data_IF_584093704397
#
_entry.id   IF_584093704397
#
_cell.length_a   1.000
_cell.length_b   1.000
_cell.length_c   1.000
_cell.angle_alpha   90.00
_cell.angle_beta   90.00
_cell.angle_gamma   90.00
#
_symmetry.space_group_name_H-M   'P 1'
#
loop_
_entity.id
_entity.type
_entity.pdbx_description
1 polymer ?
#
# COMPACT_ATOMS: atom_id res chain seq x y z
N UNK A 1 -12.76 2.78 15.36
CA UNK A 1 -11.71 1.41 14.52
C UNK A 1 -11.71 0.41 14.69
N UNK A 2 -11.55 -0.98 14.64
CA UNK A 2 -11.75 -2.43 14.82
C UNK A 2 -9.84 -3.14 14.80
N UNK A 3 -9.41 -3.54 15.52
CA UNK A 3 -8.28 -4.27 15.39
C UNK A 3 -8.39 -5.56 15.90
N UNK A 4 -7.49 -6.75 14.76
CA UNK A 4 -8.36 -8.07 15.00
C UNK A 4 -6.70 -8.51 15.42
N UNK A 5 -6.14 -9.47 16.76
CA UNK A 5 -5.21 -9.99 16.60
C UNK A 5 -5.59 -11.74 16.73
N UNK A 6 -4.23 -12.58 16.16
CA UNK A 6 -4.82 -14.13 16.33
C UNK A 6 -4.16 -14.00 18.00
N UNK A 7 -4.75 -15.15 18.31
CA UNK A 7 -4.24 -15.64 19.62
C UNK A 7 -3.66 -16.59 19.82
N UNK A 8 -2.91 -17.92 18.74
CA UNK A 8 -3.02 -19.12 18.93
C UNK A 8 -4.18 -19.84 18.72
N UNK A 9 -5.36 -19.37 19.30
CA UNK A 9 -6.35 -20.36 19.59
C UNK A 9 -7.70 -19.65 19.15
N UNK A 10 -8.10 -18.03 19.04
CA UNK A 10 -8.67 -17.35 18.62
C UNK A 10 -8.49 -15.76 18.48
N UNK A 11 -9.16 -14.93 18.78
CA UNK A 11 -9.27 -13.51 18.63
C UNK A 11 -9.48 -12.83 19.45
N UNK A 12 -8.19 -11.66 19.62
CA UNK A 12 -7.98 -10.57 20.48
C UNK A 12 -8.24 -9.28 19.94
N UNK A 13 -9.62 -8.94 19.94
CA UNK A 13 -10.49 -7.62 19.45
C UNK A 13 -9.80 -6.65 19.95
N UNK A 14 -9.28 -5.49 19.88
CA UNK A 14 -9.61 -4.42 19.72
C UNK A 14 -10.36 -3.19 19.22
N UNK A 15 -11.25 -2.49 20.06
CA UNK A 15 -11.96 -1.36 19.46
C UNK A 15 -11.62 -0.32 20.27
N UNK A 16 -11.62 0.60 19.05
CA UNK A 16 -11.56 1.52 19.42
C UNK A 16 -12.89 2.96 19.00
N UNK A 17 -13.57 3.67 20.14
CA UNK A 17 -14.91 4.28 19.39
C UNK A 17 -15.00 5.74 20.12
N UNK A 18 -14.94 6.59 19.48
CA UNK A 18 -15.77 7.60 20.22
C UNK A 18 -16.56 7.64 21.16
N UNK A 19 -16.32 8.27 22.18
CA UNK A 19 -16.82 8.60 23.58
C UNK A 19 -18.27 9.43 23.30
N UNK A 20 -19.10 9.47 24.09
CA UNK A 20 -20.76 9.80 23.85
C UNK A 20 -20.64 11.28 23.20
N UNK A 21 -21.53 11.77 22.37
CA UNK A 21 -21.30 13.23 21.91
C UNK A 21 -21.48 14.11 22.98
N UNK A 22 -21.01 14.02 24.57
CA UNK A 22 -20.68 14.70 25.61
C UNK A 22 -19.56 14.38 25.52
N UNK A 23 -18.77 13.27 25.80
CA UNK A 23 -17.68 13.39 26.56
C UNK A 23 -16.66 12.98 24.94
N UNK A 24 -15.58 14.04 24.92
CA UNK A 24 -14.75 14.79 23.86
C UNK A 24 -13.60 13.65 24.27
N UNK A 25 -13.64 12.49 24.17
CA UNK A 25 -12.57 11.40 24.41
C UNK A 25 -12.90 10.31 23.97
N UNK A 26 -11.79 9.04 23.45
CA UNK A 26 -11.90 7.78 22.33
C UNK A 26 -11.61 7.14 23.84
N UNK A 27 -12.23 6.27 23.50
CA UNK A 27 -12.47 4.69 24.24
C UNK A 27 -11.77 3.58 23.84
N UNK A 28 -10.73 2.58 24.47
CA UNK A 28 -10.20 1.75 24.21
C UNK A 28 -11.17 0.55 24.49
N UNK A 29 -11.71 -0.66 24.06
CA UNK A 29 -11.90 -2.12 24.87
C UNK A 29 -11.45 -3.04 24.29
N UNK A 30 -11.05 -3.95 25.12
CA UNK A 30 -10.47 -5.26 24.16
C UNK A 30 -11.36 -6.06 24.57
N UNK A 31 -11.58 -7.05 24.21
CA UNK A 31 -12.30 -8.75 23.84
C UNK A 31 -11.37 -9.64 22.99
N UNK A 32 -12.07 -10.84 23.84
CA UNK A 32 -11.58 -12.38 23.35
C UNK A 32 -12.65 -12.92 22.98
N UNK A 33 -12.41 -13.72 21.74
CA UNK A 33 -13.53 -14.61 21.36
C UNK A 33 -12.74 -15.57 20.25
N UNK A 34 -13.32 -16.90 20.22
CA UNK A 34 -13.13 -17.89 19.03
C UNK A 34 -13.23 -17.25 17.69
N UNK A 35 -13.83 -16.35 18.00
CA UNK A 35 -14.54 -16.01 16.25
C UNK A 35 -14.48 -13.99 17.01
N UNK A 36 -14.43 -13.17 15.29
CA UNK A 36 -14.50 -12.36 15.53
C UNK A 36 -15.74 -11.90 16.23
N UNK A 37 -16.33 -11.89 15.61
CA UNK A 37 -18.10 -11.75 15.73
C UNK A 37 -17.76 -12.23 17.56
N UNK A 38 -17.76 -13.51 17.97
CA UNK A 38 -18.22 -13.85 19.56
C UNK A 38 -17.53 -12.72 20.31
N UNK A 39 -15.63 -12.13 19.62
CA UNK A 39 -15.14 -11.37 20.81
C UNK A 39 -16.38 -9.78 20.30
N UNK A 40 -16.93 -9.76 19.54
CA UNK A 40 -17.57 -8.37 19.56
C UNK A 40 -18.68 -8.55 20.58
N UNK A 41 -19.22 -9.21 20.04
CA UNK A 41 -20.15 -9.99 21.13
C UNK A 41 -19.93 -9.66 22.49
N UNK A 42 -19.55 -10.20 22.64
CA UNK A 42 -18.91 -10.09 24.57
C UNK A 42 -18.49 -8.85 24.76
N UNK A 43 -18.12 -8.00 23.74
CA UNK A 43 -18.00 -6.58 24.14
C UNK A 43 -19.22 -6.14 24.98
N UNK A 44 -20.44 -6.06 24.26
CA UNK A 44 -21.56 -5.82 24.54
C UNK A 44 -21.86 -5.49 25.94
N UNK A 45 -21.44 -7.13 26.22
CA UNK A 45 -21.88 -7.45 27.89
C UNK A 45 -21.01 -6.70 28.80
N UNK A 46 -20.04 -6.40 28.37
CA UNK A 46 -18.92 -5.79 29.56
C UNK A 46 -19.06 -4.74 29.62
N UNK A 47 -19.43 -3.69 28.59
CA UNK A 47 -19.42 -2.22 28.41
C UNK A 47 -21.18 -1.59 28.50
N UNK A 48 -22.21 -2.73 28.37
CA UNK A 48 -23.37 -2.62 28.78
C UNK A 48 -24.19 -1.62 27.61
N UNK A 49 -23.01 -1.25 26.66
CA UNK A 49 -23.79 -1.03 24.88
C UNK A 49 -23.68 -1.76 23.76
N UNK A 50 -24.72 -1.57 23.19
CA UNK A 50 -24.12 -2.24 21.35
C UNK A 50 -23.28 -1.35 20.62
N UNK A 51 -22.83 -2.26 20.49
CA UNK A 51 -21.62 -1.10 19.36
C UNK A 51 -22.19 -1.21 17.93
N UNK A 52 -22.13 -0.44 17.29
CA UNK A 52 -22.41 0.38 16.10
C UNK A 52 -21.51 0.23 15.01
N UNK A 53 -21.26 -1.24 14.39
CA UNK A 53 -20.19 -1.03 13.56
C UNK A 53 -20.50 -0.60 11.79
N UNK A 54 -21.33 0.57 12.02
CA UNK A 54 -21.68 1.18 10.25
C UNK A 54 -21.01 2.23 10.47
N UNK A 55 -20.43 2.94 11.76
CA UNK A 55 -19.07 3.91 11.36
C UNK A 55 -18.06 3.53 11.71
N UNK A 56 -17.87 2.07 11.45
CA UNK A 56 -15.99 1.61 11.52
C UNK A 56 -15.99 2.30 9.96
N UNK A 57 -14.63 2.69 10.30
CA UNK A 57 -13.63 3.76 9.07
C UNK A 57 -12.22 2.75 8.87
N UNK A 58 -11.84 2.49 9.89
CA UNK A 58 -10.95 1.46 9.47
C UNK A 58 -10.47 -0.21 10.31
N UNK A 59 -10.27 -1.07 9.39
CA UNK A 59 -9.83 -1.66 10.27
C UNK A 59 -8.23 -2.15 10.07
N UNK A 60 -7.50 -2.87 11.50
CA UNK A 60 -5.75 -3.39 11.56
C UNK A 60 -6.38 -4.98 11.55
N UNK A 61 -5.48 -5.59 11.08
CA UNK A 61 -5.38 -6.88 11.19
C UNK A 61 -3.62 -6.71 11.85
N UNK A 62 -3.24 -7.59 13.01
CA UNK A 62 -2.05 -8.12 13.01
C UNK A 62 -1.38 -8.96 12.71
N UNK A 63 0.17 -9.07 12.25
CA UNK A 63 0.68 -9.59 11.96
C UNK A 63 0.28 -11.68 11.61
N UNK A 64 0.22 -11.91 13.07
CA UNK A 64 -0.01 -13.43 12.95
C UNK A 64 -1.32 -13.63 12.48
N UNK A 65 -2.51 -12.65 12.38
CA UNK A 65 -3.38 -13.09 11.79
C UNK A 65 -3.31 -12.38 10.19
N UNK A 66 -2.70 -12.02 9.71
CA UNK A 66 -1.90 -11.93 8.27
C UNK A 66 -1.16 -13.44 8.10
N UNK A 67 -0.17 -14.29 8.75
CA UNK A 67 0.15 -15.06 8.29
C UNK A 67 -0.18 -16.28 8.74
N UNK A 68 -1.37 -16.41 9.14
CA UNK A 68 -2.42 -17.25 9.40
C UNK A 68 -3.57 -17.43 8.41
N UNK A 69 -3.61 -16.13 7.26
CA UNK A 69 -4.86 -16.22 6.84
C UNK A 69 -5.92 -15.34 7.24
N UNK A 70 -6.64 -14.33 6.57
CA UNK A 70 -7.55 -13.32 6.72
C UNK A 70 -8.70 -13.29 6.67
N UNK A 71 -8.71 -15.04 5.92
CA UNK A 71 -10.28 -15.37 5.69
C UNK A 71 -11.09 -15.44 6.79
N UNK A 72 -11.18 -16.03 7.67
CA UNK A 72 -12.18 -15.94 9.47
C UNK A 72 -11.86 -15.04 9.93
N UNK A 73 -10.45 -13.87 9.64
CA UNK A 73 -11.04 -12.15 10.36
C UNK A 73 -12.03 -11.85 9.14
N UNK A 74 -11.94 -12.02 8.36
CA UNK A 74 -12.94 -10.89 7.11
C UNK A 74 -14.13 -11.78 7.13
N UNK A 75 -14.68 -12.72 7.51
CA UNK A 75 -16.09 -13.39 7.34
C UNK A 75 -16.73 -12.13 8.17
N UNK A 76 -16.73 -11.68 9.37
CA UNK A 76 -17.66 -10.49 10.23
C UNK A 76 -17.53 -9.45 9.19
N UNK A 77 -16.31 -8.93 8.77
CA UNK A 77 -16.59 -7.76 7.96
C UNK A 77 -17.60 -7.86 6.36
N UNK A 78 -17.24 -8.91 5.86
CA UNK A 78 -18.04 -8.98 4.64
C UNK A 78 -19.55 -9.38 4.91
N UNK A 79 -19.76 -10.27 5.95
CA UNK A 79 -21.09 -11.42 6.16
C UNK A 79 -22.04 -10.27 6.92
N UNK A 80 -21.47 -9.42 7.38
CA UNK A 80 -22.18 -8.71 8.81
C UNK A 80 -22.75 -7.49 8.01
N UNK A 81 -24.06 -7.32 7.70
CA UNK A 81 -24.93 -6.39 6.95
C UNK A 81 -24.18 -4.64 7.30
N UNK A 82 -24.30 -4.88 8.65
CA UNK A 82 -24.09 -3.69 9.03
C UNK A 82 -22.65 -2.62 8.59
N UNK A 83 -21.71 -3.39 8.31
CA UNK A 83 -20.22 -3.11 8.10
C UNK A 83 -20.32 -2.13 6.71
N UNK A 84 -19.31 -1.37 6.41
CA UNK A 84 -19.17 -0.67 5.02
C UNK A 84 -18.45 -0.93 4.65
N UNK A 85 -18.54 -1.63 2.93
CA UNK A 85 -17.69 -2.14 2.11
C UNK A 85 -16.34 -0.85 1.93
N UNK A 86 -16.68 0.42 2.49
CA UNK A 86 -15.39 1.10 2.00
C UNK A 86 -14.84 1.53 3.30
N UNK A 87 -14.41 0.47 3.83
CA UNK A 87 -13.70 0.38 5.36
C UNK A 87 -12.28 0.41 5.32
N UNK A 88 -11.20 1.29 5.50
CA UNK A 88 -10.18 0.84 5.02
C UNK A 88 -9.15 0.26 5.94
N UNK A 89 -8.45 -0.77 5.50
CA UNK A 89 -7.64 -1.86 6.15
C UNK A 89 -6.57 -1.69 5.70
N UNK A 90 -5.60 -2.23 7.17
CA UNK A 90 -3.96 -2.15 7.12
C UNK A 90 -4.14 -3.67 8.17
N UNK A 91 -2.87 -3.58 7.88
CA UNK A 91 -1.70 -4.50 8.44
C UNK A 91 -0.96 -4.05 9.39
N UNK A 92 -1.18 -4.48 10.66
CA UNK A 92 0.21 -4.04 11.72
C UNK A 92 1.45 -4.99 11.56
N UNK A 93 2.33 -4.39 11.47
CA UNK A 93 3.91 -5.17 11.48
C UNK A 93 3.82 -6.28 12.90
N UNK A 94 3.38 -6.05 13.74
CA UNK A 94 3.05 -6.16 15.27
C UNK A 94 1.29 -6.88 15.56
N UNK A 95 0.66 -6.12 16.65
CA UNK A 95 -0.33 -6.38 16.84
C UNK A 95 -1.34 -5.15 16.52
N UNK A 96 -2.60 -5.59 16.28
CA UNK A 96 -3.20 -4.66 15.99
C UNK A 96 -4.03 -4.09 16.74
N UNK A 97 -3.80 -4.48 18.34
CA UNK A 97 -4.22 -3.63 19.41
C UNK A 97 -2.99 -2.26 19.86
N UNK A 98 -1.58 -2.50 19.36
CA UNK A 98 -0.71 -1.63 19.36
C UNK A 98 -0.68 -0.28 18.58
N UNK A 99 -1.03 -0.14 17.29
CA UNK A 99 -1.75 0.41 16.40
C UNK A 99 -2.67 1.49 16.54
N UNK A 100 -3.84 0.47 17.31
CA UNK A 100 -4.86 1.44 17.97
C UNK A 100 -4.89 2.13 19.26
N UNK A 101 -3.37 1.47 20.19
CA UNK A 101 -3.31 2.23 21.44
C UNK A 101 -2.21 3.36 20.94
N UNK A 102 -1.90 3.44 20.19
CA UNK A 102 -0.84 3.94 19.40
C UNK A 102 -1.06 5.92 20.33
N UNK A 103 -0.03 6.17 20.75
CA UNK A 103 0.30 7.50 21.28
C UNK A 103 1.37 8.54 20.57
N UNK A 104 0.65 9.76 20.42
CA UNK A 104 1.78 10.82 20.21
C UNK A 104 1.56 12.13 21.50
N UNK A 105 2.63 12.69 21.79
CA UNK A 105 2.65 13.48 22.60
C UNK A 105 1.81 13.55 23.79
N UNK A 106 1.65 11.64 24.87
CA UNK A 106 1.14 11.10 25.59
C UNK A 106 -0.19 11.75 25.23
N UNK A 107 -0.95 11.37 23.82
CA UNK A 107 -2.05 11.47 23.39
C UNK A 107 -2.24 10.49 22.40
N UNK A 108 -3.52 9.38 22.62
CA UNK A 108 -4.10 8.82 21.59
C UNK A 108 -4.02 9.40 20.12
N UNK A 109 -3.37 8.55 19.33
CA UNK A 109 -3.47 9.65 17.30
C UNK A 109 -4.64 9.35 17.90
N UNK A 110 -5.40 10.24 16.68
CA UNK A 110 -6.84 10.73 16.30
C UNK A 110 -7.45 9.25 15.14
N UNK A 111 -8.29 8.64 15.15
CA UNK A 111 -8.85 8.18 14.61
C UNK A 111 -8.28 8.36 12.97
N UNK A 112 -9.29 9.86 12.91
CA UNK A 112 -8.89 10.43 11.57
C UNK A 112 -7.45 10.42 11.14
N UNK A 113 -6.46 10.43 11.48
CA UNK A 113 -4.84 10.39 11.67
C UNK A 113 -4.68 8.98 10.90
N UNK A 114 -4.92 7.88 11.93
CA UNK A 114 -4.72 6.46 11.30
C UNK A 114 -5.21 6.28 9.84
N UNK A 115 -7.13 6.97 10.01
CA UNK A 115 -7.62 6.99 8.53
C UNK A 115 -6.65 7.15 7.44
N UNK A 116 -6.07 8.89 7.68
CA UNK A 116 -4.99 9.49 6.58
C UNK A 116 -4.14 8.68 6.09
N UNK A 117 -3.38 7.50 7.12
CA UNK A 117 -2.05 6.98 6.59
C UNK A 117 -2.37 5.88 5.21
N UNK A 118 -3.91 5.97 5.35
CA UNK A 118 -4.19 5.10 4.09
C UNK A 118 -3.99 5.91 2.94
N UNK A 119 -4.33 7.67 2.93
CA UNK A 119 -3.97 8.24 1.95
C UNK A 119 -2.79 8.52 1.74
N UNK A 120 -1.71 8.15 1.90
CA UNK A 120 -0.23 8.27 1.80
C UNK A 120 0.53 8.13 0.82
N UNK A 121 -0.42 6.92 -0.11
CA UNK A 121 0.20 6.63 -1.29
C UNK A 121 -0.66 8.25 -2.46
N UNK A 122 -1.29 8.80 -2.52
CA UNK A 122 -1.50 10.07 -3.22
C UNK A 122 -0.99 11.00 -3.24
N UNK A 123 0.12 11.25 -1.84
CA UNK A 123 0.67 12.21 -1.50
C UNK A 123 2.64 12.09 -1.51
N UNK A 124 2.64 11.01 -1.15
CA UNK A 124 3.81 10.64 -1.02
C UNK A 124 4.73 9.04 -1.96
N UNK A 125 3.46 8.40 -2.09
CA UNK A 125 3.94 7.43 -3.18
C UNK A 125 4.02 5.59 -2.52
N UNK A 126 4.35 6.20 -1.47
CA UNK A 126 4.63 5.19 0.23
C UNK A 126 3.30 4.49 0.62
N UNK A 127 2.45 4.46 0.50
CA UNK A 127 1.24 3.60 0.98
C UNK A 127 0.14 3.10 -0.56
N UNK A 128 -0.24 2.30 -0.09
CA UNK A 128 -1.31 1.52 -0.99
C UNK A 128 -2.42 2.16 -0.25
N UNK A 129 -3.98 2.46 -1.03
CA UNK A 129 -4.76 2.77 -0.51
C UNK A 129 -5.75 2.06 -0.71
N UNK A 130 -6.51 0.92 0.03
CA UNK A 130 -7.16 -0.69 0.16
C UNK A 130 -8.49 -0.43 1.10
N UNK A 131 -9.29 -0.52 0.44
CA UNK A 131 -10.28 -1.39 0.95
C UNK A 131 -10.91 -2.43 1.34
N UNK A 132 -11.72 -3.12 2.43
CA UNK A 132 -12.45 -4.44 2.30
C UNK A 132 -12.79 -4.80 1.09
N UNK A 133 -13.41 -4.08 0.62
CA UNK A 133 -13.91 -4.54 -0.77
C UNK A 133 -12.96 -4.54 -2.43
N UNK A 134 -11.73 -4.03 -2.18
CA UNK A 134 -10.60 -3.85 -2.94
C UNK A 134 -9.69 -5.64 -2.83
N UNK A 135 -9.44 -6.07 -1.26
CA UNK A 135 -9.02 -6.67 -0.55
C UNK A 135 -9.45 -8.12 -1.10
N UNK A 136 -10.72 -8.30 -0.91
CA UNK A 136 -11.56 -9.20 -1.47
C UNK A 136 -12.07 -9.57 -2.73
N UNK A 137 -12.05 -8.66 -3.54
CA UNK A 137 -12.34 -8.33 -5.06
C UNK A 137 -10.90 -9.03 -5.85
N UNK A 138 -9.66 -8.37 -5.27
CA UNK A 138 -8.10 -9.22 -6.06
C UNK A 138 -8.25 -10.29 -5.32
N UNK A 139 -8.09 -10.92 -4.27
CA UNK A 139 -8.47 -12.20 -3.67
C UNK A 139 -9.54 -13.42 -4.17
N UNK A 140 -10.47 -12.85 -4.76
CA UNK A 140 -11.76 -13.65 -5.71
C UNK A 140 -11.52 -13.46 -7.22
N UNK A 141 -10.67 -12.60 -7.65
CA UNK A 141 -10.31 -12.16 -9.12
C UNK A 141 -9.00 -12.88 -9.61
N UNK A 142 -9.52 -13.64 -11.06
CA UNK A 142 -8.50 -14.28 -11.84
C UNK A 142 -7.21 -13.61 -11.90
N UNK A 143 -6.06 -14.18 -11.91
CA UNK A 143 -4.72 -13.66 -12.34
C UNK A 143 -4.57 -12.37 -11.40
N UNK A 144 -5.19 -12.65 -9.89
CA UNK A 144 -4.37 -11.18 -9.25
C UNK A 144 -4.18 -11.32 -7.87
N UNK A 145 -3.17 -10.60 -7.14
CA UNK A 145 -3.04 -10.70 -6.07
C UNK A 145 -3.28 -9.46 -4.93
N UNK A 146 -3.65 -9.75 -4.00
CA UNK A 146 -4.16 -8.46 -2.74
C UNK A 146 -3.25 -7.61 -2.20
N UNK A 147 -2.49 -6.71 -2.16
CA UNK A 147 -2.20 -6.07 -1.44
C UNK A 147 -2.97 -5.37 0.22
N UNK A 148 -1.85 -4.71 1.26
CA UNK A 148 -2.31 -3.99 1.93
C UNK A 148 -1.18 -2.78 2.90
N UNK A 149 -1.03 -1.68 3.12
CA UNK A 149 -0.45 -0.98 3.48
C UNK A 149 -0.14 -1.44 5.18
N UNK A 150 1.29 -1.82 5.21
CA UNK A 150 1.85 -2.51 6.68
C UNK A 150 2.18 -1.24 7.49
N UNK A 151 1.43 -0.86 8.40
CA UNK A 151 1.58 0.10 9.66
C UNK A 151 2.42 -0.38 10.68
N UNK A 152 3.73 0.22 11.08
CA UNK A 152 3.95 0.01 12.47
C UNK A 152 3.77 0.89 13.62
N UNK A 153 3.51 0.80 14.89
CA UNK A 153 3.73 1.83 16.15
C UNK A 153 5.19 2.44 16.33
N UNK A 154 5.34 3.57 17.05
CA UNK A 154 6.49 3.81 16.95
C UNK A 154 6.08 5.11 18.36
N UNK A 155 7.26 5.44 19.04
CA UNK A 155 6.80 6.28 20.35
C UNK A 155 6.62 7.46 19.76
N UNK A 156 6.46 8.15 18.72
CA UNK A 156 5.94 9.03 17.83
C UNK A 156 4.04 9.08 17.26
N UNK A 157 4.17 7.80 17.37
CA UNK A 157 2.49 7.53 16.81
C UNK A 157 2.01 6.33 15.97
N UNK A 158 1.97 6.16 14.86
CA UNK A 158 1.75 5.55 13.72
C UNK A 158 2.48 5.96 12.61
N UNK A 159 3.44 4.80 11.76
CA UNK A 159 3.77 5.12 10.69
C UNK A 159 3.13 4.05 9.79
N UNK A 160 3.32 4.44 8.45
CA UNK A 160 3.13 3.15 7.41
C UNK A 160 4.77 3.02 6.94
N UNK A 161 4.69 1.75 7.10
CA UNK A 161 6.45 0.70 7.09
C UNK A 161 6.58 0.45 6.12
N UNK A 162 5.70 -0.23 5.48
CA UNK A 162 5.44 -1.65 4.09
C UNK A 162 3.88 -1.72 3.54
N UNK A 163 4.32 -2.05 2.49
CA UNK A 163 3.21 -2.76 2.06
C UNK A 163 2.89 -4.40 1.85
N UNK A 164 2.18 -5.15 2.45
CA UNK A 164 2.09 -6.76 2.61
C UNK A 164 1.24 -6.86 0.83
N UNK A 165 2.11 -7.74 0.54
CA UNK A 165 1.50 -8.70 -0.67
C UNK A 165 0.63 -10.19 -0.13
N UNK A 166 -0.05 -10.78 -0.71
CA UNK A 166 -0.70 -12.25 -0.35
C UNK A 166 -1.18 -13.03 -1.52
N UNK A 167 -0.82 -14.38 -0.86
CA UNK A 167 -1.71 -15.16 -2.20
C UNK A 167 -2.69 -15.89 -1.37
N UNK A 168 -4.10 -15.79 -1.74
CA UNK A 168 -5.30 -15.18 -1.47
C UNK A 168 -5.24 -14.96 0.06
N UNK A 169 -5.56 -15.34 0.71
CA UNK A 169 -6.04 -14.13 2.22
C UNK A 169 -4.39 -14.40 3.01
N UNK A 170 -3.44 -15.04 2.99
CA UNK A 170 -2.07 -15.28 2.94
C UNK A 170 -0.96 -14.64 2.91
N UNK A 171 -0.46 -13.41 3.76
CA UNK A 171 0.34 -12.88 4.06
C UNK A 171 1.64 -13.40 3.57
N UNK A 172 2.57 -13.27 2.23
CA UNK A 172 3.88 -13.83 1.99
C UNK A 172 5.32 -13.05 1.78
N UNK A 173 4.68 -11.48 2.22
CA UNK A 173 6.08 -10.83 2.42
C UNK A 173 5.29 -9.24 2.64
N UNK A 174 6.41 -8.61 2.32
CA UNK A 174 6.36 -7.15 2.77
C UNK A 174 7.45 -6.37 1.60
N UNK A 175 6.51 -5.28 1.05
CA UNK A 175 7.30 -4.72 0.13
C UNK A 175 7.88 -3.31 0.87
N UNK A 176 8.93 -3.17 0.68
CA UNK A 176 9.65 -1.74 1.33
C UNK A 176 8.86 -0.68 0.39
N UNK A 177 9.12 0.59 0.76
CA UNK A 177 7.97 2.17 0.49
C UNK A 177 8.91 2.36 -1.22
N UNK A 178 9.50 2.18 -1.03
CA UNK A 178 10.62 2.66 -2.63
C UNK A 178 9.66 0.82 -3.84
N UNK A 179 9.71 0.10 -3.25
CA UNK A 179 9.15 -0.98 -3.86
C UNK A 179 7.81 -0.53 -4.30
N UNK A 180 6.91 0.04 -3.44
CA UNK A 180 5.56 0.34 -3.08
C UNK A 180 5.59 1.73 -4.13
N UNK A 181 6.54 2.36 -3.78
CA UNK A 181 6.16 3.53 -4.74
C UNK A 181 6.20 3.43 -6.55
N UNK A 182 7.19 2.42 -6.76
CA UNK A 182 7.59 1.81 -8.35
C UNK A 182 6.15 0.42 -8.42
N UNK A 183 5.60 -0.10 -8.05
CA UNK A 183 4.61 -0.85 -8.10
C UNK A 183 3.55 0.30 -8.19
N UNK A 184 2.81 1.26 -7.48
CA UNK A 184 2.01 2.15 -7.52
C UNK A 184 1.93 2.95 -9.05
N UNK A 185 3.64 3.11 -9.39
CA UNK A 185 3.66 4.26 -10.69
C UNK A 185 3.04 3.01 -12.08
N UNK A 186 3.63 1.48 -11.66
CA UNK A 186 3.21 0.68 -13.03
C UNK A 186 2.23 0.64 -13.19
N UNK A 187 1.14 0.32 -11.41
CA UNK A 187 -0.34 0.01 -11.74
C UNK A 187 -1.14 1.38 -11.97
N UNK A 188 -0.29 2.85 -12.73
CA UNK A 188 -1.14 3.91 -12.12
C UNK A 188 -2.10 4.37 -11.43
N UNK A 189 -1.52 4.12 -10.44
CA UNK A 189 -1.67 4.78 -9.03
C UNK A 189 -1.18 5.54 -8.45
N UNK A 190 -0.02 6.05 -8.85
CA UNK A 190 0.53 7.13 -8.10
C UNK A 190 0.19 8.51 -8.49
N UNK A 191 -0.43 9.39 -7.34
CA UNK A 191 -0.65 10.76 -8.03
C UNK A 191 0.01 11.88 -7.67
N UNK A 192 1.19 11.75 -6.98
CA UNK A 192 2.22 12.41 -6.21
C UNK A 192 2.90 11.51 -5.76
N UNK A 193 4.31 11.80 -5.34
CA UNK A 193 5.37 11.58 -4.74
C UNK A 193 6.70 12.18 -4.71
N UNK A 194 7.34 11.97 -3.84
CA UNK A 194 8.87 12.45 -3.69
C UNK A 194 10.02 11.43 -4.53
N UNK A 195 11.12 12.18 -4.90
CA UNK A 195 12.15 11.40 -5.18
C UNK A 195 13.44 11.80 -5.18
N UNK A 196 14.18 11.07 -4.33
CA UNK A 196 15.74 11.89 -4.06
C UNK A 196 16.83 10.77 -5.17
N UNK A 197 17.23 11.91 -5.69
CA UNK A 197 18.00 11.27 -6.82
C UNK A 197 19.76 11.65 -6.16
N UNK A 198 21.02 11.18 -6.56
CA UNK A 198 22.00 11.57 -5.80
C UNK A 198 23.04 11.00 -4.66
N UNK A 199 23.62 11.67 -4.49
CA UNK A 199 24.61 10.99 -3.18
C UNK A 199 25.38 11.93 -2.31
N UNK A 200 26.10 11.72 -1.24
CA UNK A 200 26.41 12.66 -0.33
C UNK A 200 27.83 13.26 -0.86
N UNK A 201 28.16 12.68 -2.03
CA UNK A 201 29.22 13.58 -2.60
C UNK A 201 29.42 13.80 -4.36
N UNK A 202 28.20 13.49 -4.65
CA UNK A 202 27.35 14.28 -6.25
C UNK A 202 26.58 15.15 -5.68
N UNK A 203 26.30 15.29 -4.57
CA UNK A 203 25.24 16.40 -3.80
C UNK A 203 23.58 15.41 -4.48
N UNK A 204 22.86 15.56 -3.85
CA UNK A 204 20.90 15.56 -3.85
C UNK A 204 19.87 16.10 -3.94
N UNK A 205 19.21 15.97 -5.22
CA UNK A 205 18.33 16.23 -5.79
C UNK A 205 17.11 15.96 -5.23
N UNK A 206 16.11 16.60 -4.98
CA UNK A 206 14.53 15.91 -4.35
C UNK A 206 14.02 16.50 -5.33
N UNK A 207 13.15 15.45 -6.05
CA UNK A 207 12.02 15.78 -6.96
C UNK A 207 10.59 15.23 -6.51
N UNK A 208 9.64 16.72 -6.84
CA UNK A 208 7.93 16.07 -6.64
C UNK A 208 7.62 15.55 -7.91
N UNK A 209 7.15 14.42 -7.96
CA UNK A 209 6.66 13.68 -8.98
C UNK A 209 5.08 14.16 -9.10
N UNK A 210 5.03 14.29 -10.58
CA UNK A 210 3.39 14.36 -11.11
C UNK A 210 3.37 13.87 -12.30
N UNK A 211 1.99 13.89 -12.66
CA UNK A 211 1.49 13.17 -13.77
C UNK A 211 1.45 12.03 -14.01
N UNK A 212 2.71 11.35 -13.02
CA UNK A 212 2.57 9.58 -13.15
C UNK A 212 1.73 8.86 -13.85
N UNK A 213 1.75 8.18 -14.73
CA UNK A 213 1.16 7.46 -15.55
C UNK A 213 2.15 6.27 -15.84
N UNK A 214 1.60 4.66 -15.75
CA UNK A 214 1.77 3.52 -15.52
C UNK A 214 1.26 2.88 -16.87
N UNK A 215 1.58 1.48 -17.75
CA UNK A 215 0.98 1.00 -18.81
C UNK A 215 1.60 0.06 -18.69
N UNK A 216 0.88 -1.44 -18.78
CA UNK A 216 1.25 -2.89 -18.99
C UNK A 216 0.76 -3.38 -19.71
N UNK A 217 1.88 -4.13 -21.23
CA UNK A 217 1.08 -4.44 -22.45
C UNK A 217 1.44 -5.88 -22.05
N UNK A 218 1.04 -7.24 -22.28
CA UNK A 218 1.15 -8.18 -22.53
C UNK A 218 2.04 -8.63 -23.94
N UNK A 219 2.82 -9.68 -24.17
CA UNK A 219 2.79 -10.22 -25.25
C UNK A 219 3.45 -11.80 -24.90
N UNK A 220 2.90 -12.66 -25.81
CA UNK A 220 2.75 -14.01 -25.48
C UNK A 220 3.50 -14.57 -26.71
N UNK A 221 3.85 -13.96 -27.75
CA UNK A 221 4.19 -14.54 -29.35
C UNK A 221 5.53 -15.03 -29.09
N UNK A 222 6.53 -15.22 -27.53
CA UNK A 222 7.57 -16.21 -27.69
C UNK A 222 7.96 -16.55 -26.25
N UNK A 223 6.57 -16.76 -25.60
CA UNK A 223 6.29 -17.37 -24.50
C UNK A 223 5.80 -15.74 -23.46
N UNK A 224 5.00 -15.66 -22.48
CA UNK A 224 4.80 -14.50 -21.32
C UNK A 224 5.43 -13.82 -21.12
N UNK A 225 5.53 -12.13 -21.67
CA UNK A 225 6.37 -11.80 -21.16
C UNK A 225 5.43 -9.71 -20.81
N UNK A 226 6.10 -9.23 -20.31
CA UNK A 226 5.52 -8.06 -19.74
C UNK A 226 6.04 -6.76 -20.02
N UNK A 227 5.77 -5.92 -20.91
CA UNK A 227 6.52 -4.87 -21.17
C UNK A 227 5.89 -3.79 -20.17
N UNK A 228 6.18 -2.65 -19.39
CA UNK A 228 5.53 -1.28 -18.35
C UNK A 228 6.82 -0.36 -18.68
N UNK A 229 5.49 0.44 -19.08
CA UNK A 229 6.31 1.58 -19.41
C UNK A 229 5.48 3.21 -18.62
N UNK A 230 6.69 3.77 -17.72
CA UNK A 230 6.37 4.45 -16.99
C UNK A 230 6.62 6.52 -17.66
N UNK A 231 5.51 7.02 -17.34
CA UNK A 231 5.59 8.58 -17.89
C UNK A 231 5.69 9.16 -16.59
N UNK A 232 6.62 10.14 -16.53
CA UNK A 232 6.43 10.66 -14.97
C UNK A 232 6.89 12.37 -15.59
N UNK A 233 6.59 13.25 -15.14
CA UNK A 233 6.69 14.80 -15.21
C UNK A 233 7.19 15.10 -13.24
N UNK A 234 8.47 15.74 -13.52
CA UNK A 234 8.77 16.16 -11.94
C UNK A 234 9.21 17.28 -11.95
N UNK A 235 9.29 18.03 -10.99
CA UNK A 235 9.77 19.40 -10.10
C UNK A 235 10.23 19.30 -9.14
N UNK A 236 11.87 19.87 -9.47
CA UNK A 236 13.09 19.63 -8.37
C UNK A 236 12.28 20.93 -6.92
N UNK A 237 12.41 19.85 -6.26
CA UNK A 237 11.46 20.28 -4.38
C UNK A 237 13.02 21.06 -4.12
N UNK A 238 14.16 20.18 -3.93
CA UNK A 238 15.52 20.71 -3.48
C UNK A 238 16.56 20.28 -3.95
N UNK A 239 17.71 20.63 -4.10
CA UNK A 239 18.80 20.26 -4.72
C UNK A 239 20.17 20.93 -3.66
N UNK A 240 21.11 19.92 -3.62
CA UNK A 240 21.88 19.85 -2.21
C UNK A 240 23.16 19.93 -2.78
N UNK A 241 24.30 20.97 -3.27
CA UNK A 241 25.21 20.72 -3.68
C UNK A 241 25.84 20.10 -5.61
N UNK A 242 24.49 20.70 -5.63
CA UNK A 242 24.12 20.25 -6.93
C UNK A 242 24.55 21.17 -8.15
N UNK A 243 25.66 20.93 -9.05
CA UNK A 243 25.71 22.65 -9.85
C UNK A 243 24.69 22.49 -10.66
N UNK A 244 23.36 23.01 -10.68
CA UNK A 244 22.50 23.09 -11.24
C UNK A 244 22.46 23.83 -13.23
N UNK A 245 23.99 24.66 -12.79
CA UNK A 245 24.78 25.70 -14.16
C UNK A 245 24.99 25.24 -15.15
N UNK A 246 25.47 23.32 -14.88
CA UNK A 246 25.88 22.54 -15.89
C UNK A 246 25.26 22.03 -17.17
N UNK A 247 25.56 22.36 -18.23
CA UNK A 247 24.84 22.21 -19.29
C UNK A 247 23.85 20.49 -19.28
N UNK A 248 24.28 19.56 -18.68
CA UNK A 248 24.44 18.37 -18.36
C UNK A 248 23.26 17.93 -17.47
N UNK A 249 23.08 18.83 -16.69
CA UNK A 249 22.65 18.52 -15.36
C UNK A 249 21.26 17.88 -15.10
N UNK A 250 20.38 18.70 -15.86
CA UNK A 250 18.79 18.28 -15.91
C UNK A 250 19.28 16.97 -17.00
N UNK A 251 19.51 16.36 -17.46
CA UNK A 251 19.77 15.21 -18.51
C UNK A 251 20.25 14.05 -16.86
N UNK A 252 21.28 14.37 -16.40
CA UNK A 252 21.75 13.54 -15.45
C UNK A 252 20.86 13.25 -14.05
N UNK A 253 19.89 14.11 -13.69
CA UNK A 253 18.78 13.85 -12.84
C UNK A 253 17.99 13.29 -13.33
N UNK A 254 17.39 13.48 -14.61
CA UNK A 254 16.17 12.51 -15.58
C UNK A 254 16.80 11.26 -15.57
N UNK A 255 18.64 10.85 -15.92
CA UNK A 255 18.52 9.24 -15.94
C UNK A 255 18.74 8.75 -14.65
N UNK A 256 19.12 9.76 -13.28
CA UNK A 256 19.19 8.81 -12.50
C UNK A 256 17.73 8.62 -11.83
N UNK A 257 16.64 9.42 -12.32
CA UNK A 257 15.55 9.28 -11.20
C UNK A 257 15.04 8.03 -12.05
N UNK A 258 14.63 8.00 -13.37
CA UNK A 258 14.46 6.73 -14.32
C UNK A 258 15.01 5.55 -13.92
N UNK A 259 16.47 5.84 -13.32
CA UNK A 259 17.13 4.56 -13.17
C UNK A 259 16.65 3.88 -11.58
N UNK A 260 16.25 4.74 -10.82
CA UNK A 260 15.86 4.51 -9.11
C UNK A 260 14.10 3.84 -9.49
N UNK A 261 13.37 4.66 -10.73
CA UNK A 261 11.99 4.05 -10.71
C UNK A 261 11.88 3.03 -11.28
N UNK A 262 12.71 2.24 -12.08
CA UNK A 262 12.52 0.96 -13.05
C UNK A 262 13.24 0.08 -11.97
N UNK A 263 14.26 0.46 -11.26
CA UNK A 263 14.97 -0.22 -10.03
C UNK A 263 13.86 -0.63 -9.11
N UNK A 264 12.77 0.49 -8.81
CA UNK A 264 12.08 0.18 -7.43
C UNK A 264 10.56 -0.78 -7.99
N UNK A 265 9.89 -0.55 -9.53
CA UNK A 265 9.54 -1.36 -10.29
C UNK A 265 10.08 -3.37 -10.37
N UNK A 266 11.39 -2.99 -10.79
CA UNK A 266 12.25 -4.41 -11.03
C UNK A 266 12.12 -4.86 -9.31
N UNK A 267 12.26 -4.40 -8.23
CA UNK A 267 12.59 -4.79 -7.14
C UNK A 267 10.53 -5.50 -6.64
N UNK A 268 9.56 -4.65 -6.69
CA UNK A 268 8.74 -5.25 -6.47
C UNK A 268 8.01 -6.51 -7.04
N UNK A 269 8.46 -6.66 -8.79
CA UNK A 269 8.30 -7.19 -9.58
C UNK A 269 9.19 -8.44 -8.57
N UNK A 270 10.70 -8.67 -8.31
CA UNK A 270 11.11 -9.72 -7.64
C UNK A 270 10.39 -10.73 -6.53
N UNK A 271 10.45 -9.53 -5.86
CA UNK A 271 9.95 -9.94 -4.12
C UNK A 271 8.70 -10.23 -4.15
N UNK A 272 7.56 -9.73 -4.83
CA UNK A 272 6.47 -10.28 -4.91
C UNK A 272 6.01 -11.39 -6.08
N UNK A 273 7.03 -11.38 -7.63
CA UNK A 273 6.52 -12.00 -8.79
C UNK A 273 7.34 -12.61 -8.77
N UNK A 274 8.52 -12.72 -8.78
CA UNK A 274 9.27 -14.28 -9.16
C UNK A 274 9.51 -14.79 -7.79
N UNK A 275 9.85 -14.06 -6.78
CA UNK A 275 10.10 -14.96 -5.61
C UNK A 275 8.74 -15.70 -5.03
N UNK A 276 7.68 -15.33 -4.73
CA UNK A 276 6.50 -15.64 -4.21
C UNK A 276 5.30 -15.93 -5.42
N UNK A 277 5.56 -15.54 -6.03
CA UNK A 277 4.26 -16.08 -6.94
C UNK A 277 3.06 -15.40 -7.04
N UNK A 278 3.18 -14.04 -6.41
CA UNK A 278 2.24 -13.16 -6.13
C UNK A 278 2.10 -12.22 -7.34
N UNK A 279 1.04 -12.59 -7.81
CA UNK A 279 0.44 -11.21 -9.27
C UNK A 279 -0.26 -10.05 -8.48
N UNK A 280 0.37 -9.37 -8.15
CA UNK A 280 0.12 -8.05 -7.29
C UNK A 280 0.13 -6.81 -8.74
N UNK A 281 0.85 -7.18 -9.48
CA UNK A 281 0.06 -6.35 -10.71
C UNK A 281 -0.79 -6.28 -11.69
N UNK A 282 -1.46 -8.04 -11.51
CA UNK A 282 -2.25 -8.23 -12.22
C UNK A 282 -2.17 -8.86 -13.60
N UNK A 283 -0.96 -8.95 -13.87
CA UNK A 283 -0.84 -9.88 -15.28
C UNK A 283 -1.43 -10.68 -15.97
N UNK A 284 -2.11 -11.56 -14.78
CA UNK A 284 -2.99 -13.14 -15.51
C UNK A 284 -4.39 -12.37 -15.60
N UNK A 285 -4.94 -11.23 -14.42
CA UNK A 285 -6.07 -10.48 -14.93
C UNK A 285 -5.95 -9.92 -16.22
N UNK A 286 -4.65 -8.93 -16.96
CA UNK A 286 -4.63 -8.50 -18.05
C UNK A 286 -4.53 -10.31 -19.30
N UNK A 287 -3.89 -10.97 -18.87
CA UNK A 287 -4.20 -12.02 -19.81
C UNK A 287 -5.10 -12.82 -20.16
N UNK A 288 -6.30 -12.78 -19.24
CA UNK A 288 -7.63 -13.22 -18.71
C UNK A 288 -8.69 -12.12 -19.86
N UNK A 289 -7.78 -10.87 -19.84
CA UNK A 289 -9.07 -9.54 -20.91
C UNK A 289 -8.17 -9.84 -22.14
N UNK A 290 -7.35 -10.11 -22.68
CA UNK A 290 -6.32 -9.68 -23.99
C UNK A 290 -6.31 -11.46 -24.61
N UNK A 291 -5.76 -12.21 -24.25
CA UNK A 291 -5.42 -13.59 -24.16
C UNK A 291 -6.08 -14.70 -23.34
N UNK A 292 -7.57 -14.47 -23.99
CA UNK A 292 -8.52 -15.69 -22.83
C UNK A 292 -8.03 -17.00 -23.17
N UNK A 293 -8.05 -17.16 -24.51
CA UNK A 293 -7.26 -18.47 -24.60
C UNK A 293 -6.24 -19.34 -24.20
N UNK A 294 -5.00 -18.50 -24.11
CA UNK A 294 -3.98 -18.34 -23.49
C UNK A 294 -4.40 -18.48 -22.03
N UNK A 295 -5.23 -17.93 -21.45
CA UNK A 295 -5.34 -17.79 -20.15
C UNK A 295 -6.11 -19.07 -19.80
N UNK A 296 -6.85 -19.48 -20.41
CA UNK A 296 -7.83 -20.81 -19.47
C UNK A 296 -6.70 -21.85 -19.71
N UNK A 297 -6.05 -21.90 -20.59
CA UNK A 297 -4.57 -23.29 -20.57
C UNK A 297 -3.43 -22.86 -19.89
N UNK A 298 -3.47 -21.96 -19.31
CA UNK A 298 -2.38 -21.81 -18.44
C UNK A 298 -2.66 -20.87 -16.83
N UNK A 299 -3.90 -20.77 -16.77
CA UNK A 299 -4.45 -20.16 -15.24
C UNK A 299 -4.41 -20.81 -14.03
N UNK A 300 -4.26 -22.23 -14.07
CA UNK A 300 -3.77 -23.40 -12.93
C UNK A 300 -2.03 -23.24 -12.63
N UNK A 301 -1.55 -23.20 -13.53
CA UNK A 301 -0.21 -23.11 -13.86
C UNK A 301 0.06 -21.50 -13.68
N UNK A 302 -0.74 -20.74 -14.14
CA UNK A 302 0.18 -19.23 -13.71
C UNK A 302 1.20 -18.61 -12.45
N UNK A 303 0.59 -19.09 -11.34
CA UNK A 303 1.56 -18.63 -10.03
C UNK A 303 2.88 -19.02 -10.13
N UNK A 304 3.50 -20.50 -11.12
CA UNK A 304 4.34 -20.68 -11.58
C UNK A 304 5.31 -20.17 -12.91
N UNK A 305 4.63 -20.33 -13.60
CA UNK A 305 4.37 -19.74 -15.14
C UNK A 305 4.85 -18.04 -15.33
N UNK A 306 4.31 -17.03 -14.22
CA UNK A 306 4.64 -15.83 -14.14
C UNK A 306 6.21 -15.50 -13.19
N UNK A 307 6.50 -16.66 -12.88
CA UNK A 307 7.97 -16.49 -12.19
C UNK A 307 9.24 -16.68 -13.23
N UNK A 308 8.65 -17.16 -14.57
CA UNK A 308 9.60 -17.46 -15.26
C UNK A 308 9.79 -16.32 -16.48
N UNK A 309 8.39 -15.78 -16.33
CA UNK A 309 8.14 -14.35 -17.31
C UNK A 309 9.52 -13.50 -17.86
N UNK A 310 9.23 -12.59 -18.38
CA UNK A 310 10.46 -11.79 -18.89
C UNK A 310 9.12 -10.35 -18.96
N UNK A 311 9.88 -9.64 -18.33
CA UNK A 311 9.47 -8.25 -16.99
C UNK A 311 10.11 -7.47 -18.06
N UNK A 312 9.94 -6.20 -18.69
CA UNK A 312 10.45 -5.14 -19.24
C UNK A 312 10.14 -3.82 -18.76
N UNK A 313 11.05 -3.31 -18.34
CA UNK A 313 10.52 -1.84 -17.44
C UNK A 313 11.03 -0.79 -18.03
N UNK A 314 10.78 0.20 -18.52
CA UNK A 314 11.36 1.83 -18.84
C UNK A 314 10.42 2.97 -17.97
N UNK A 315 11.22 3.63 -17.98
CA UNK A 315 10.30 4.96 -17.10
C UNK A 315 11.03 6.17 -18.19
N UNK A 316 10.17 6.73 -18.72
CA UNK A 316 10.89 8.52 -19.28
C UNK A 316 10.29 9.51 -18.29
N UNK A 317 11.50 10.12 -17.31
CA UNK A 317 11.15 11.25 -16.59
C UNK A 317 11.55 12.48 -17.21
N UNK A 318 10.92 13.25 -16.87
CA UNK A 318 10.42 14.81 -17.38
C UNK A 318 11.24 15.70 -16.42
N UNK A 319 12.16 16.42 -15.97
CA UNK A 319 12.60 17.44 -14.96
C UNK A 319 11.75 18.98 -15.42
N UNK A 320 10.84 19.52 -14.99
CA UNK A 320 10.42 20.73 -15.85
C UNK A 320 12.11 21.89 -15.27
N UNK A 321 12.37 22.37 -15.92
CA UNK A 321 13.78 23.78 -15.72
C UNK A 321 12.50 24.74 -14.91
N UNK A 322 13.39 24.95 -14.02
CA UNK A 322 13.00 26.21 -13.38
C UNK A 322 13.10 27.73 -14.36
N UNK A 323 12.19 28.30 -14.63
CA UNK A 323 11.98 29.33 -15.58
C UNK A 323 12.78 30.43 -14.30
N UNK A 324 14.20 31.22 -14.79
CA UNK A 324 14.55 31.75 -13.84
C UNK A 324 13.26 33.10 -13.84
N UNK A 325 12.77 32.85 -12.87
CA UNK A 325 11.89 34.44 -12.01
C UNK A 325 12.92 35.60 -12.18
N UNK A 326 13.07 36.32 -13.22
CA UNK A 326 13.18 37.29 -13.39
C UNK A 326 13.29 38.11 -11.58
N UNK A 327 14.68 37.92 -10.91
CA UNK A 327 14.97 39.01 -9.87
C UNK A 327 14.85 40.12 -10.31
N UNK A 328 14.44 40.98 -10.60
CA UNK A 328 14.20 42.03 -11.13
C UNK A 328 12.82 43.00 -10.56
N UNK A 329 13.41 43.32 -9.61
CA UNK A 329 12.01 43.93 -8.74
C UNK A 329 12.35 44.32 -7.46
N UNK A 330 13.14 44.32 -6.62
CA UNK A 330 13.25 45.47 -5.30
C UNK A 330 14.78 46.00 -5.32
N UNK A 331 14.19 47.19 -6.04
CA UNK A 331 14.59 48.67 -5.38
C UNK A 331 14.20 49.35 -4.65
#
# INVERSE_FOLDING_TARGET
GIGVDWTGSGYRVTVRSSASAEDEGEELFTCEGETVLQALSDLSLTTGREPFYSHNYLVVFGMDCALNGLDDCLDFFVRYYNTRPAVKMFLSVTTAGEVLSAENDGKLMKMSQLQALGRGGRYNGQAAEVEILDFVNAVKGEGTSPVLPALRATEEGVEVFATGYFSGYKLMGLMDPGSTRGWLAAMDRLEMGELTVGGPEEGRVTLSLRNVSGSIEPDIAGGPSFKIELEVDADISSADRVQMERPDAYERIEDAARQLLEGEVHSAIEQAVMEDGCDIFGFGRLLYRKEPDFWREQKESWPDLMKECRYQVSANVKVRRLEQENRNGID
#
